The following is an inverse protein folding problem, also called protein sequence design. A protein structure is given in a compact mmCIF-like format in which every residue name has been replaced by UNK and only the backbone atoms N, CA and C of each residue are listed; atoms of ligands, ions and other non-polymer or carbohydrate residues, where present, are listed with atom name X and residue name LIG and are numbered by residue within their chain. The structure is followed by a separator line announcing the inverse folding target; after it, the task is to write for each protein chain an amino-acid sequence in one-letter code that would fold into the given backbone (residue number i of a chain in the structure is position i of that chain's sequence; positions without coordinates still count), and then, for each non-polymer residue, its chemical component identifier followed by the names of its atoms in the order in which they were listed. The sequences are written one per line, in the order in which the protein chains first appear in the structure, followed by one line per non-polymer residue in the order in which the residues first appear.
data_IF_605072113774
#
_entry.id   IF_605072113774
#
_cell.length_a   1.000
_cell.length_b   1.000
_cell.length_c   1.000
_cell.angle_alpha   90.00
_cell.angle_beta   90.00
_cell.angle_gamma   90.00
#
_symmetry.space_group_name_H-M   'P 1'
#
loop_
_entity.id
_entity.type
_entity.pdbx_description
1 polymer ?
#
# COMPACT_ATOMS: atom_id res chain seq x y z
N UNK A 1 -15.39 -4.05 10.65
CA UNK A 1 -13.68 -3.62 10.88
C UNK A 1 -14.04 -2.93 9.43
N UNK A 2 -13.34 -2.60 8.90
CA UNK A 2 -12.70 -1.56 7.65
C UNK A 2 -11.20 -1.80 7.62
N UNK A 3 -10.89 -2.02 6.68
CA UNK A 3 -9.20 -2.19 6.30
C UNK A 3 -9.72 -0.73 5.54
N UNK A 4 -7.41 -0.01 5.84
CA UNK A 4 -7.27 0.80 5.23
C UNK A 4 -5.59 0.36 5.02
N UNK A 5 -5.36 0.44 3.32
CA UNK A 5 -3.44 0.34 2.87
C UNK A 5 -3.18 1.48 3.32
N UNK A 6 -1.52 1.26 3.81
CA UNK A 6 -0.59 2.38 3.58
C UNK A 6 0.52 2.48 3.87
N UNK A 7 1.28 3.04 3.06
CA UNK A 7 3.00 3.07 2.95
C UNK A 7 3.65 2.78 4.10
N UNK A 8 4.59 1.92 4.31
CA UNK A 8 5.65 2.27 5.34
C UNK A 8 6.86 2.15 4.61
N UNK A 9 7.38 3.11 5.21
CA UNK A 9 9.01 3.76 4.55
C UNK A 9 10.03 3.22 5.51
N UNK A 10 11.22 2.96 4.83
CA UNK A 10 12.32 2.41 5.71
C UNK A 10 12.95 3.96 6.32
N UNK A 11 13.03 3.60 8.29
CA UNK A 11 13.84 4.33 8.92
C UNK A 11 12.74 5.11 9.53
N UNK A 12 13.08 5.80 10.92
CA UNK A 12 12.13 6.38 11.71
C UNK A 12 11.44 7.86 11.18
N UNK A 13 12.45 8.64 10.57
CA UNK A 13 11.75 9.45 10.13
C UNK A 13 12.33 9.98 8.88
N UNK A 14 11.90 9.59 7.96
CA UNK A 14 12.26 10.01 6.44
C UNK A 14 12.24 11.37 5.83
N UNK A 15 12.06 12.18 6.51
CA UNK A 15 12.26 13.61 6.84
C UNK A 15 11.20 14.22 5.69
N UNK A 16 9.90 13.49 5.25
CA UNK A 16 8.37 13.98 4.73
C UNK A 16 6.96 13.46 5.52
N UNK A 17 6.18 14.01 4.64
CA UNK A 17 4.89 13.21 5.40
C UNK A 17 4.73 11.77 4.44
N UNK A 18 4.56 11.17 5.21
CA UNK A 18 4.30 9.61 4.24
C UNK A 18 2.50 9.18 4.62
N UNK A 19 1.67 10.26 5.32
CA UNK A 19 0.26 9.86 5.32
C UNK A 19 -0.04 9.80 3.93
N UNK A 20 -0.37 8.70 3.82
CA UNK A 20 -2.12 8.55 2.61
C UNK A 20 -3.51 7.93 3.06
N UNK A 21 -4.18 7.97 2.55
CA UNK A 21 -5.75 7.96 2.59
C UNK A 21 -5.42 6.01 1.57
N UNK A 22 -6.14 4.95 2.30
CA UNK A 22 -6.12 3.83 1.72
C UNK A 22 -7.48 2.99 1.71
N UNK A 23 -8.32 3.94 2.10
CA UNK A 23 -9.62 2.99 2.43
C UNK A 23 -10.40 2.28 1.99
N UNK A 24 -10.59 3.34 0.22
CA UNK A 24 -11.01 3.59 -1.02
C UNK A 24 -9.86 2.18 -1.80
N UNK A 25 -8.71 2.33 -1.99
CA UNK A 25 -7.75 1.31 -2.50
C UNK A 25 -7.95 -0.35 -1.93
N UNK A 26 -8.39 -0.15 -0.25
CA UNK A 26 -8.63 -1.68 0.50
C UNK A 26 -9.96 -1.95 0.00
N UNK A 27 -10.89 -1.29 0.12
CA UNK A 27 -12.34 -1.92 -0.61
C UNK A 27 -12.15 -2.49 -2.54
N UNK A 28 -11.21 -1.65 -3.07
CA UNK A 28 -11.20 -1.90 -4.18
C UNK A 28 -9.55 -2.70 -4.55
N UNK A 29 -9.18 -3.10 -4.01
CA UNK A 29 -8.58 -4.50 -4.06
C UNK A 29 -8.35 -5.60 -4.99
N UNK A 30 -9.70 -6.44 -5.04
CA UNK A 30 -9.71 -7.28 -5.85
C UNK A 30 -9.72 -6.49 -7.61
N UNK A 31 -10.00 -5.30 -7.20
CA UNK A 31 -10.60 -4.58 -8.74
C UNK A 31 -9.04 -3.97 -9.07
N UNK A 32 -8.46 -3.54 -8.69
CA UNK A 32 -6.81 -2.93 -8.74
C UNK A 32 -6.15 -4.10 -9.15
N UNK A 33 -6.22 -5.53 -8.61
CA UNK A 33 -5.21 -6.06 -9.03
C UNK A 33 -5.27 -6.70 -10.16
N UNK A 34 -6.71 -7.02 -10.45
CA UNK A 34 -7.36 -7.43 -11.55
C UNK A 34 -7.16 -6.71 -13.01
N UNK A 35 -6.72 -4.94 -12.72
CA UNK A 35 -6.44 -4.22 -13.31
C UNK A 35 -5.35 -4.27 -13.42
N UNK A 36 -4.21 -4.20 -12.56
CA UNK A 36 -2.68 -4.58 -12.63
C UNK A 36 -2.28 -5.23 -13.19
N UNK A 37 -3.19 -6.67 -13.70
CA UNK A 37 -2.86 -7.75 -14.40
C UNK A 37 -2.84 -7.38 -15.69
N UNK A 38 -4.17 -6.97 -15.59
CA UNK A 38 -5.06 -6.60 -17.70
C UNK A 38 -4.14 -6.10 -17.80
N UNK A 39 -3.64 -5.17 -17.09
CA UNK A 39 -2.40 -3.78 -17.91
C UNK A 39 -1.39 -4.32 -17.41
N UNK A 40 -0.91 -5.48 -17.38
CA UNK A 40 0.90 -6.18 -17.34
C UNK A 40 1.61 -5.48 -16.26
N UNK A 41 1.02 -4.86 -14.97
CA UNK A 41 2.38 -4.17 -13.90
C UNK A 41 1.74 -5.53 -13.04
N UNK A 42 3.11 -5.11 -12.02
CA UNK A 42 2.18 -6.00 -10.44
C UNK A 42 1.46 -5.24 -9.61
N UNK A 43 0.57 -5.96 -9.45
CA UNK A 43 -0.62 -5.95 -8.15
C UNK A 43 -0.19 -4.66 -7.09
N UNK A 44 -0.94 -3.63 -6.51
CA UNK A 44 -0.38 -3.53 -5.15
C UNK A 44 -0.14 -4.72 -4.24
N UNK A 45 -1.00 -5.18 -3.87
CA UNK A 45 -0.96 -6.55 -2.51
C UNK A 45 0.44 -7.10 -2.72
N UNK A 46 1.01 -7.51 -3.55
CA UNK A 46 2.27 -8.00 -3.70
C UNK A 46 3.27 -7.33 -3.31
N UNK A 47 3.53 -5.70 -2.96
CA UNK A 47 3.88 -5.10 -2.08
C UNK A 47 4.08 -5.29 -0.61
N UNK A 48 2.85 -5.88 0.11
CA UNK A 48 2.62 -5.97 1.24
C UNK A 48 3.73 -6.35 1.84
N UNK A 49 4.40 -6.18 3.02
CA UNK A 49 4.86 -7.15 3.76
C UNK A 49 4.41 -6.63 5.37
N UNK A 50 4.08 -8.00 6.55
CA UNK A 50 3.48 -7.92 7.52
C UNK A 50 4.66 -7.12 8.20
N UNK A 51 4.42 -6.24 8.63
CA UNK A 51 5.29 -5.52 9.66
C UNK A 51 4.62 -5.88 10.83
N UNK A 52 5.63 -5.56 11.71
CA UNK A 52 5.27 -5.85 13.43
C UNK A 52 4.06 -4.76 13.81
N UNK A 53 3.75 -4.15 13.82
CA UNK A 53 2.47 -3.87 13.76
C UNK A 53 1.19 -4.23 13.13
N UNK A 54 1.18 -5.03 12.12
CA UNK A 54 0.26 -5.24 11.30
C UNK A 54 -0.34 -7.03 12.80
N UNK A 55 0.83 -7.35 13.00
CA UNK A 55 1.25 -8.67 13.92
C UNK A 55 0.91 -8.17 15.18
N UNK A 56 1.52 -7.13 16.09
CA UNK A 56 0.71 -6.65 17.01
C UNK A 56 -0.42 -6.46 17.24
N UNK A 57 -1.29 -6.13 16.66
CA UNK A 57 -2.72 -5.24 16.25
C UNK A 57 -3.31 -7.29 16.15
N UNK A 58 -3.07 -8.43 16.16
CA UNK A 58 -3.69 -9.46 16.06
C UNK A 58 -3.23 -9.89 17.50
N UNK A 59 -2.10 -9.95 18.06
CA UNK A 59 -1.90 -10.21 19.31
C UNK A 59 -2.75 -9.36 20.88
N UNK A 60 -2.48 -7.96 20.05
CA UNK A 60 -3.78 -7.00 21.25
C UNK A 60 -5.66 -7.59 21.28
N UNK A 61 -5.59 -8.68 19.45
CA UNK A 61 -6.68 -9.24 20.28
C UNK A 61 -6.83 -10.47 20.32
N UNK A 62 -5.78 -10.87 21.14
CA UNK A 62 -5.75 -12.18 21.89
C UNK A 62 -5.36 -13.63 20.72
N UNK A 63 -5.21 -13.23 19.93
CA UNK A 63 -4.97 -14.62 19.22
C UNK A 63 -3.58 -14.78 18.72
N UNK A 64 -2.68 -14.00 19.44
CA UNK A 64 -0.94 -13.86 18.60
C UNK A 64 -0.04 -14.50 20.08
N UNK A 65 0.76 -15.29 19.50
CA UNK A 65 1.50 -15.66 20.91
C UNK A 65 3.03 -14.83 20.51
N UNK A 66 3.48 -14.48 21.83
CA UNK A 66 4.71 -13.14 21.99
C UNK A 66 6.03 -13.99 21.17
N UNK A 67 6.15 -14.97 21.04
CA UNK A 67 6.98 -16.03 20.91
C UNK A 67 6.94 -16.38 18.87
N UNK A 68 5.91 -16.09 18.19
CA UNK A 68 5.83 -15.96 16.90
C UNK A 68 6.17 -14.60 16.51
N UNK A 69 6.21 -13.39 17.25
CA UNK A 69 6.49 -12.12 16.50
C UNK A 69 8.14 -12.08 16.30
N UNK A 70 8.94 -13.18 17.70
CA UNK A 70 10.01 -13.54 17.26
C UNK A 70 10.81 -14.00 16.37
N UNK A 71 10.22 -14.84 15.74
CA UNK A 71 10.16 -16.02 14.57
C UNK A 71 9.52 -15.37 13.24
N UNK A 72 9.07 -13.86 13.35
CA UNK A 72 8.37 -13.45 12.03
C UNK A 72 9.45 -13.67 10.84
N UNK A 73 9.69 -13.64 9.57
CA UNK A 73 10.80 -13.04 8.75
C UNK A 73 10.59 -11.50 8.74
N UNK A 74 12.11 -11.17 8.81
CA UNK A 74 12.15 -9.75 8.76
C UNK A 74 11.48 -8.77 7.74
N UNK A 75 10.67 -7.47 7.61
CA UNK A 75 9.88 -7.00 6.87
C UNK A 75 10.66 -6.95 5.41
N UNK A 76 10.22 -7.16 4.25
CA UNK A 76 10.29 -6.87 3.06
C UNK A 76 10.00 -5.86 2.79
N UNK A 77 11.81 -5.20 1.90
CA UNK A 77 11.53 -4.00 1.72
C UNK A 77 11.75 -4.19 0.26
N UNK A 78 11.35 -2.55 -0.90
CA UNK A 78 11.15 -2.84 -1.80
C UNK A 78 11.30 -1.25 -2.06
N UNK A 79 12.25 -1.41 -3.53
CA UNK A 79 12.27 -0.15 -4.33
C UNK A 79 10.96 1.07 -4.39
N UNK A 80 11.04 2.33 -4.46
CA UNK A 80 9.67 2.70 -4.77
C UNK A 80 10.00 2.86 -6.35
N UNK A 81 10.49 2.52 -7.23
CA UNK A 81 10.50 2.76 -8.35
C UNK A 81 9.66 1.72 -8.77
N UNK A 82 9.71 0.53 -8.35
CA UNK A 82 8.93 -0.83 -8.72
C UNK A 82 7.30 -0.61 -8.13
N UNK A 83 7.08 0.27 -7.34
CA UNK A 83 5.81 0.77 -6.79
C UNK A 83 5.14 1.87 -7.66
N UNK A 84 6.00 2.69 -7.98
CA UNK A 84 5.82 3.72 -8.41
C UNK A 84 5.27 3.46 -10.08
N UNK A 85 5.85 2.81 -10.32
CA UNK A 85 5.41 2.20 -11.96
C UNK A 85 4.13 1.08 -11.67
N UNK A 86 3.57 0.75 -10.68
CA UNK A 86 2.28 0.09 -10.69
C UNK A 86 1.45 1.56 -10.57
N UNK A 87 1.32 2.22 -9.65
CA UNK A 87 0.58 3.22 -9.35
C UNK A 87 0.25 4.24 -10.18
N UNK A 88 1.42 4.44 -11.01
CA UNK A 88 1.47 5.37 -12.02
C UNK A 88 0.38 5.05 -13.45
N UNK A 89 0.58 3.54 -13.51
CA UNK A 89 -0.21 2.93 -14.39
C UNK A 89 -1.36 2.69 -14.08
N UNK A 90 -2.01 2.76 -12.98
CA UNK A 90 -3.04 2.19 -12.21
C UNK A 90 -3.86 4.20 -12.32
N UNK A 91 -3.42 5.13 -11.95
CA UNK A 91 -3.66 6.58 -12.59
C UNK A 91 -3.77 6.76 -13.53
N UNK A 92 -3.00 6.48 -14.53
CA UNK A 92 -3.15 6.56 -15.87
C UNK A 92 -4.64 6.05 -16.82
N UNK A 93 -4.60 4.77 -16.07
CA UNK A 93 -6.11 4.03 -16.39
C UNK A 93 -7.45 4.54 -15.87
N UNK A 94 -6.82 4.97 -14.86
CA UNK A 94 -8.56 5.69 -13.78
C UNK A 94 -8.65 6.99 -14.36
N UNK A 95 -7.34 7.35 -14.85
CA UNK A 95 -8.05 9.08 -15.84
C UNK A 95 -8.45 9.01 -16.97
N UNK A 96 -8.08 8.07 -17.77
CA UNK A 96 -9.16 8.05 -19.05
C UNK A 96 -10.39 7.27 -18.73
N UNK A 97 -10.87 6.00 -17.73
CA UNK A 97 -11.81 5.64 -17.57
C UNK A 97 -11.87 5.51 -15.86
N UNK A 98 -12.44 6.70 -15.43
CA UNK A 98 -12.76 6.51 -13.88
C UNK A 98 -14.16 5.88 -13.16
N UNK A 99 -15.10 5.58 -13.77
CA UNK A 99 -16.07 4.66 -13.92
C UNK A 99 -15.71 3.09 -14.05
N UNK A 100 -14.76 2.72 -14.59
CA UNK A 100 -14.58 1.23 -14.44
C UNK A 100 -14.26 0.51 -12.87
N UNK A 101 -14.34 1.38 -12.34
CA UNK A 101 -14.07 1.48 -10.55
C UNK A 101 -15.58 2.05 -9.51
N UNK A 102 -17.24 1.98 -10.60
CA UNK A 102 -17.99 2.52 -10.71
C UNK A 102 -18.29 3.91 -9.99
N UNK A 103 -18.71 4.12 -8.71
CA UNK A 103 -18.69 5.34 -8.13
C UNK A 103 -17.36 6.11 -7.01
N UNK A 104 -17.08 5.15 -6.61
CA UNK A 104 -15.55 5.18 -6.13
C UNK A 104 -14.06 5.82 -6.87
N UNK A 105 -14.35 5.75 -8.14
CA UNK A 105 -12.77 5.20 -8.62
C UNK A 105 -12.66 6.71 -8.57
N UNK A 106 -13.21 7.65 -8.81
CA UNK A 106 -12.56 9.42 -8.57
C UNK A 106 -11.95 9.18 -6.89
N UNK A 107 -12.54 9.11 -5.63
CA UNK A 107 -11.88 8.51 -4.27
C UNK A 107 -10.31 7.51 -4.37
N UNK A 108 -10.45 6.18 -5.27
CA UNK A 108 -9.42 5.30 -5.95
C UNK A 108 -8.72 6.35 -6.06
N UNK A 109 -8.67 7.53 -7.53
CA UNK A 109 -7.88 8.19 -8.14
C UNK A 109 -6.99 8.95 -7.56
N UNK A 110 -7.83 9.85 -6.55
CA UNK A 110 -7.03 10.59 -5.45
C UNK A 110 -5.82 9.69 -4.60
N UNK A 111 -6.44 8.78 -3.92
CA UNK A 111 -5.92 8.01 -3.07
C UNK A 111 -4.28 7.43 -3.63
N UNK A 112 -4.45 7.12 -5.02
CA UNK A 112 -3.46 6.62 -5.56
C UNK A 112 -2.16 7.82 -6.46
N UNK A 113 -2.90 9.66 -6.47
CA UNK A 113 -1.84 9.94 -6.25
C UNK A 113 -0.89 10.53 -5.02
N UNK A 114 -1.66 10.37 -4.04
CA UNK A 114 -0.70 10.33 -2.46
C UNK A 114 -0.01 9.42 -2.54
N UNK A 115 -0.52 7.81 -2.53
CA UNK A 115 0.65 7.08 -2.93
C UNK A 115 2.19 7.58 -3.77
N UNK A 116 1.81 8.29 -4.86
CA UNK A 116 2.63 8.09 -5.85
C UNK A 116 3.73 9.48 -5.47
N UNK A 117 2.77 10.60 -4.94
CA UNK A 117 3.78 11.68 -4.47
C UNK A 117 4.70 11.40 -2.89
N UNK A 118 4.04 10.16 -1.99
CA UNK A 118 4.85 9.49 -1.19
C UNK A 118 6.02 8.71 -1.57
N UNK A 119 6.00 7.82 -2.75
CA UNK A 119 6.83 6.98 -3.45
C UNK A 119 7.48 7.96 -4.23
N UNK A 120 7.26 8.89 -5.12
CA UNK A 120 8.36 9.76 -5.40
C UNK A 120 9.35 10.61 -4.20
N UNK A 121 9.04 10.47 -3.05
CA UNK A 121 9.68 11.42 -2.24
C UNK A 121 10.55 10.70 -1.60
N UNK A 122 10.33 8.93 -1.42
CA UNK A 122 11.31 8.13 -0.82
C UNK A 122 11.98 7.87 -2.36
N UNK A 123 12.06 7.41 -3.57
CA UNK A 123 13.17 7.74 -4.43
C UNK A 123 13.85 8.34 -4.44
N UNK A 124 13.23 9.39 -4.02
CA UNK A 124 14.76 10.86 -3.98
C UNK A 124 15.49 11.22 -2.86
N UNK A 125 14.80 10.43 -2.18
CA UNK A 125 15.85 9.93 -0.88
C UNK A 125 16.31 8.82 -1.21
N UNK A 126 16.30 7.38 -1.98
CA UNK A 126 17.04 6.52 -1.90
C UNK A 126 16.02 5.33 -0.64
N UNK A 127 14.85 6.00 -0.12
CA UNK A 127 14.64 5.02 0.93
C UNK A 127 14.01 3.74 0.31
N UNK A 128 13.60 2.69 1.01
CA UNK A 128 12.89 1.82 0.84
C UNK A 128 11.22 1.57 1.48
N UNK A 129 10.47 0.98 0.45
CA UNK A 129 9.27 0.80 0.96
C UNK A 129 8.72 -0.35 0.94
N UNK A 130 7.36 -0.71 1.95
CA UNK A 130 6.33 -1.55 1.76
C UNK A 130 4.80 -1.20 1.62
N UNK A 131 4.07 -1.97 1.38
CA UNK A 131 2.60 -2.10 1.47
C UNK A 131 2.27 -2.64 3.15
N UNK A 132 0.91 -1.94 3.65
CA UNK A 132 0.79 -2.46 4.98
C UNK A 132 -0.94 -2.40 5.19
N UNK A 133 -1.35 -3.22 6.33
CA UNK A 133 -2.83 -3.14 6.04
C UNK A 133 -2.95 -2.87 7.56
N UNK A 134 -4.21 -2.06 8.00
CA UNK A 134 -4.81 -2.02 9.38
C UNK A 134 -5.99 -1.98 8.90
N UNK A 135 -6.87 -2.54 10.27
CA UNK A 135 -8.37 -2.78 10.55
C UNK A 135 -8.62 -1.82 11.86
N UNK A 136 -9.37 -0.83 11.46
CA UNK A 136 -10.19 -0.08 12.46
C UNK A 136 -12.03 -0.35 12.91
#
# INVERSE_FOLDING_TARGET
MAASMYIVVEGVDPGFDIFVNGRSLARHEDALEKLSLSLGVRPLIEFFSADENSMALLIEEGAGDQELLRRLPPPQWYAPADGLKTVQVLLQALRDDPQQLGTEGKQVLSELKEYAEVLEKARDRNLRWHLAVSWR
#
